data_IF_308455893019
#
_entry.id   IF_308455893019
#
_cell.length_a   1.000
_cell.length_b   1.000
_cell.length_c   1.000
_cell.angle_alpha   90.00
_cell.angle_beta   90.00
_cell.angle_gamma   90.00
#
_symmetry.space_group_name_H-M   'P 1'
#
loop_
_entity.id
_entity.type
_entity.pdbx_description
1 polymer ?
#
# COMPACT_ATOMS: atom_id res chain seq x y z
N UNK A 1 -3.56 -2.32 -23.08
CA UNK A 1 -2.67 -3.02 -23.22
C UNK A 1 -1.91 -3.93 -22.14
N UNK A 2 -2.07 -4.81 -21.72
CA UNK A 2 -1.38 -5.77 -20.75
C UNK A 2 -1.04 -6.86 -21.46
N UNK A 3 -0.49 -6.85 -22.60
CA UNK A 3 -0.05 -7.75 -23.48
C UNK A 3 1.46 -7.82 -23.69
N UNK A 4 2.01 -6.79 -23.65
CA UNK A 4 3.48 -6.57 -24.21
C UNK A 4 4.36 -6.57 -23.29
N UNK A 5 4.13 -6.95 -21.84
CA UNK A 5 5.37 -6.96 -21.31
C UNK A 5 5.77 -8.71 -20.93
N UNK A 6 4.83 -9.88 -21.11
CA UNK A 6 4.87 -10.67 -21.43
C UNK A 6 6.06 -11.52 -22.38
N UNK A 7 6.73 -10.91 -22.72
CA UNK A 7 7.71 -10.81 -24.64
C UNK A 7 8.89 -10.28 -24.60
N UNK A 8 9.68 -10.10 -23.11
CA UNK A 8 10.79 -9.54 -23.17
C UNK A 8 11.71 -10.64 -22.86
N UNK A 9 12.40 -11.21 -23.46
CA UNK A 9 13.49 -12.73 -23.21
C UNK A 9 14.47 -12.34 -23.17
N UNK A 10 15.12 -13.06 -22.15
CA UNK A 10 16.12 -13.24 -20.87
C UNK A 10 17.46 -12.56 -21.77
N UNK A 11 17.84 -10.97 -20.74
CA UNK A 11 18.60 -10.56 -21.12
C UNK A 11 17.99 -8.90 -22.07
N UNK A 12 16.97 -8.74 -21.73
CA UNK A 12 16.60 -7.45 -22.17
C UNK A 12 15.75 -6.12 -21.30
N UNK A 13 16.89 -5.57 -20.87
CA UNK A 13 16.16 -4.00 -20.14
C UNK A 13 14.57 -3.55 -20.05
N UNK A 14 14.28 -4.60 -18.57
CA UNK A 14 13.16 -3.68 -18.64
C UNK A 14 13.30 -2.35 -18.20
N UNK A 15 12.34 -1.56 -19.50
CA UNK A 15 12.43 -0.16 -19.15
C UNK A 15 10.58 -0.02 -17.89
N UNK A 16 10.95 0.44 -17.09
CA UNK A 16 10.12 0.39 -15.74
C UNK A 16 9.83 1.59 -16.04
N UNK A 17 8.29 1.58 -15.70
CA UNK A 17 8.19 3.43 -15.60
C UNK A 17 7.51 3.87 -14.52
N UNK A 18 7.99 4.84 -14.28
CA UNK A 18 9.02 5.62 -12.34
C UNK A 18 6.92 5.37 -12.17
N UNK A 19 6.00 5.22 -12.63
CA UNK A 19 3.91 5.31 -11.90
C UNK A 19 4.49 3.47 -11.29
N UNK A 20 4.91 2.79 -11.97
CA UNK A 20 4.93 1.36 -12.00
C UNK A 20 5.72 0.92 -10.55
N UNK A 21 6.91 1.65 -10.74
CA UNK A 21 8.04 1.37 -9.64
C UNK A 21 7.07 1.86 -8.19
N UNK A 22 6.54 3.30 -8.04
CA UNK A 22 5.84 3.52 -7.15
C UNK A 22 4.92 2.78 -6.56
N UNK A 23 3.82 2.45 -7.39
CA UNK A 23 2.90 1.56 -7.30
C UNK A 23 3.42 0.16 -6.60
N UNK A 24 4.59 -0.53 -7.31
CA UNK A 24 4.76 -1.72 -6.73
C UNK A 24 5.37 -1.28 -5.34
N UNK A 25 6.47 -0.34 -4.84
CA UNK A 25 6.54 0.01 -3.72
C UNK A 25 5.71 0.50 -2.53
N UNK A 26 4.63 1.14 -2.80
CA UNK A 26 3.29 1.27 -2.00
C UNK A 26 2.60 -0.28 -2.09
N UNK A 27 2.37 -1.02 -2.82
CA UNK A 27 2.00 -2.37 -2.30
C UNK A 27 2.86 -3.25 -1.88
N UNK A 28 4.15 -2.94 -1.46
CA UNK A 28 4.93 -3.89 -0.35
C UNK A 28 4.83 -2.97 0.95
N UNK A 29 4.85 -1.53 1.15
CA UNK A 29 4.52 -0.93 2.18
C UNK A 29 3.02 -1.41 2.76
N UNK A 30 2.08 -1.27 1.99
CA UNK A 30 0.81 -1.54 2.63
C UNK A 30 0.71 -3.14 2.88
N UNK A 31 1.12 -4.21 1.75
CA UNK A 31 1.73 -5.51 2.30
C UNK A 31 1.98 -5.75 3.82
N UNK A 32 3.17 -4.84 3.81
CA UNK A 32 4.02 -5.10 5.26
C UNK A 32 3.20 -4.93 7.05
N UNK A 33 1.67 -3.66 6.59
CA UNK A 33 0.92 -3.28 7.51
C UNK A 33 -0.12 -3.96 7.87
N UNK A 34 -0.26 -5.12 6.52
CA UNK A 34 -1.18 -6.04 6.81
C UNK A 34 -1.09 -7.27 7.28
N UNK A 35 0.20 -7.50 6.95
CA UNK A 35 1.00 -8.66 7.09
C UNK A 35 1.58 -8.98 8.57
N UNK A 36 1.81 -8.02 9.34
CA UNK A 36 2.44 -7.96 10.69
C UNK A 36 1.54 -7.22 11.44
N UNK A 37 1.85 -7.51 12.38
CA UNK A 37 0.88 -6.74 14.03
C UNK A 37 1.85 -5.81 14.63
N UNK A 38 3.24 -6.07 14.05
CA UNK A 38 4.34 -5.15 14.66
C UNK A 38 6.01 -5.99 14.16
N UNK A 39 6.84 -5.39 14.63
CA UNK A 39 8.49 -6.07 14.31
C UNK A 39 8.24 -7.82 14.41
N UNK A 40 8.74 -8.15 13.70
CA UNK A 40 8.86 -9.59 14.19
C UNK A 40 7.21 -10.57 14.57
N UNK A 41 6.42 -9.43 14.14
CA UNK A 41 5.43 -10.47 14.39
C UNK A 41 4.18 -10.58 13.45
N UNK A 42 4.52 -11.44 12.90
CA UNK A 42 3.57 -11.65 11.62
C UNK A 42 1.83 -12.05 12.21
N UNK A 43 0.92 -11.23 11.36
CA UNK A 43 -0.37 -12.19 11.89
C UNK A 43 -0.74 -13.23 11.81
N UNK A 44 -1.62 -13.54 12.51
CA UNK A 44 -2.53 -14.98 12.53
C UNK A 44 -3.42 -15.45 11.17
N UNK A 45 -3.45 -16.85 10.73
CA UNK A 45 -3.62 -17.32 9.37
C UNK A 45 -5.45 -16.77 9.62
N UNK A 46 -5.96 -16.48 10.34
CA UNK A 46 -6.92 -16.57 10.69
C UNK A 46 -7.53 -15.01 10.26
N UNK A 47 -6.94 -14.38 10.91
CA UNK A 47 -6.95 -12.85 10.84
C UNK A 47 -6.33 -12.07 8.97
N UNK A 48 -5.28 -12.78 8.54
CA UNK A 48 -4.69 -12.37 7.21
C UNK A 48 -5.83 -13.25 6.59
N UNK A 49 -6.45 -14.30 6.17
CA UNK A 49 -7.66 -15.03 5.81
C UNK A 49 -8.23 -14.03 5.82
N UNK A 50 -9.33 -13.60 6.63
CA UNK A 50 -10.43 -12.55 6.76
C UNK A 50 -9.97 -11.12 5.85
N UNK A 51 -8.63 -10.96 5.71
CA UNK A 51 -7.80 -10.02 4.69
C UNK A 51 -8.23 -10.20 3.65
N UNK A 52 -7.35 -11.41 3.01
CA UNK A 52 -7.14 -11.88 1.81
C UNK A 52 -8.13 -12.64 1.17
N UNK A 53 -9.09 -13.27 1.83
CA UNK A 53 -10.25 -14.19 1.24
C UNK A 53 -11.05 -13.31 0.57
N UNK A 54 -10.97 -11.63 1.42
CA UNK A 54 -12.07 -10.80 0.49
C UNK A 54 -11.29 -10.07 -1.09
N UNK A 55 -10.33 -10.38 -0.87
CA UNK A 55 -9.20 -9.58 -1.51
C UNK A 55 -8.89 -10.08 -2.84
N UNK A 56 -8.10 -11.62 -2.46
CA UNK A 56 -7.38 -12.50 -3.74
C UNK A 56 -8.62 -13.53 -3.93
N UNK A 57 -9.76 -14.35 -3.50
CA UNK A 57 -10.30 -15.22 -3.62
C UNK A 57 -11.76 -15.08 -4.61
N UNK A 58 -11.85 -14.04 -5.35
CA UNK A 58 -12.64 -13.40 -6.18
C UNK A 58 -12.07 -13.62 -7.20
N UNK A 59 -13.09 -14.39 -8.73
CA UNK A 59 -12.42 -14.39 -9.78
C UNK A 59 -11.39 -14.46 -11.13
N UNK A 60 -10.75 -13.10 -10.51
CA UNK A 60 -9.63 -12.76 -10.88
C UNK A 60 -9.01 -11.60 -10.22
N UNK A 61 -7.94 -11.57 -9.91
CA UNK A 61 -6.93 -10.99 -8.86
C UNK A 61 -6.45 -9.78 -9.08
N UNK A 62 -6.43 -9.80 -10.81
CA UNK A 62 -5.45 -8.28 -11.51
C UNK A 62 -6.01 -7.49 -11.43
N UNK A 63 -7.74 -7.77 -11.71
CA UNK A 63 -9.02 -6.54 -11.34
C UNK A 63 -9.39 -5.99 -10.13
N UNK A 64 -9.36 -7.25 -9.40
CA UNK A 64 -9.35 -6.86 -8.08
C UNK A 64 -8.50 -5.61 -7.20
N UNK A 65 -7.47 -6.16 -7.56
CA UNK A 65 -6.03 -5.18 -6.83
C UNK A 65 -6.28 -3.94 -7.41
N UNK A 66 -6.56 -3.94 -8.84
CA UNK A 66 -6.41 -2.22 -9.56
C UNK A 66 -7.91 -1.98 -8.97
N UNK A 67 -9.14 -2.49 -8.81
CA UNK A 67 -10.22 -1.90 -8.43
C UNK A 67 -10.36 -1.40 -7.23
N UNK A 68 -9.86 -2.13 -6.24
CA UNK A 68 -9.78 -1.95 -4.75
C UNK A 68 -9.42 -1.04 -4.17
N UNK A 69 -8.03 -0.76 -4.87
CA UNK A 69 -7.01 -0.12 -4.24
C UNK A 69 -6.78 1.12 -5.17
N UNK A 70 -7.56 1.28 -6.61
CA UNK A 70 -8.22 2.65 -7.43
C UNK A 70 -9.09 3.14 -6.65
N UNK A 71 -10.20 2.82 -5.67
CA UNK A 71 -11.28 2.90 -5.02
C UNK A 71 -11.13 3.60 -3.36
N UNK A 72 -11.47 5.04 -3.45
CA UNK A 72 -11.23 5.41 -2.14
C UNK A 72 -12.34 4.94 -1.39
N UNK A 73 -14.00 4.27 -1.81
CA UNK A 73 -14.48 3.81 -1.64
C UNK A 73 -14.47 2.45 -0.84
N UNK A 74 -13.07 1.61 -1.34
CA UNK A 74 -13.16 0.30 -0.89
C UNK A 74 -11.71 0.52 -0.07
N UNK A 75 -10.92 1.57 -0.08
CA UNK A 75 -9.32 1.49 0.53
C UNK A 75 -9.66 1.67 2.10
N UNK A 76 -10.67 2.68 2.83
CA UNK A 76 -11.03 2.38 4.27
C UNK A 76 -11.87 1.21 4.74
N UNK A 77 -12.71 0.60 4.56
CA UNK A 77 -12.84 -0.51 4.87
C UNK A 77 -12.72 -1.85 4.62
N UNK A 78 -11.93 -2.26 3.89
CA UNK A 78 -11.07 -3.19 3.38
C UNK A 78 -9.50 -3.01 3.64
N UNK A 79 -8.75 -2.09 3.61
CA UNK A 79 -7.53 -2.22 3.95
C UNK A 79 -6.93 -1.24 5.39
N UNK A 80 -7.39 -0.41 5.49
CA UNK A 80 -7.20 0.07 6.52
C UNK A 80 -8.00 -0.54 8.25
N UNK A 81 -9.04 -1.41 8.21
CA UNK A 81 -9.49 -1.73 9.25
C UNK A 81 -8.54 -3.45 9.38
N UNK A 82 -7.56 -3.76 8.60
CA UNK A 82 -6.77 -4.31 8.71
C UNK A 82 -4.98 -4.03 8.92
N UNK A 83 -5.25 -2.94 9.19
CA UNK A 83 -3.69 -2.64 9.67
C UNK A 83 -3.97 -2.50 10.99
N UNK A 84 -2.71 -3.28 11.77
CA UNK A 84 -2.27 -3.12 12.83
C UNK A 84 -2.40 -2.06 14.05
N UNK A 85 -2.86 -1.54 15.20
CA UNK A 85 -2.86 -0.63 15.74
C UNK A 85 -1.22 -0.18 16.33
N UNK A 86 -0.69 -0.90 15.83
CA UNK A 86 1.14 -0.52 16.05
C UNK A 86 1.19 0.33 14.57
N UNK A 87 0.45 -0.13 13.61
CA UNK A 87 0.89 0.64 12.75
C UNK A 87 -0.12 1.79 11.94
N UNK A 88 -1.27 2.38 13.06
CA UNK A 88 -1.89 3.54 13.10
C UNK A 88 -1.11 4.66 12.93
N UNK A 89 0.27 5.18 13.49
CA UNK A 89 0.95 6.10 12.73
C UNK A 89 0.91 6.65 11.73
N UNK A 90 0.91 5.65 10.68
CA UNK A 90 1.63 5.87 9.51
C UNK A 90 -0.01 5.48 8.21
N UNK A 91 -0.82 5.53 8.96
CA UNK A 91 -2.08 5.51 8.24
C UNK A 91 -2.53 6.69 7.70
N UNK A 92 -1.98 7.65 7.76
CA UNK A 92 -2.41 9.17 7.25
C UNK A 92 -1.19 9.00 6.07
N UNK A 93 -0.02 8.41 6.08
CA UNK A 93 1.22 8.38 4.80
C UNK A 93 0.18 7.55 3.73
N UNK A 94 -0.03 6.29 4.20
CA UNK A 94 -0.71 5.47 3.51
C UNK A 94 -2.00 6.03 2.56
N UNK A 95 -2.50 6.82 3.16
CA UNK A 95 -3.72 7.41 2.43
C UNK A 95 -2.99 8.26 1.49
N UNK A 96 -2.33 9.47 2.32
CA UNK A 96 -1.59 10.25 1.11
C UNK A 96 -1.24 9.57 -0.06
N UNK A 97 -0.22 8.80 0.03
CA UNK A 97 0.59 7.64 -1.14
C UNK A 97 -0.55 7.14 -1.92
N UNK A 98 -2.01 6.33 -1.34
CA UNK A 98 -3.14 6.02 -2.16
C UNK A 98 -3.49 7.34 -3.17
N UNK A 99 -3.62 8.18 -2.35
CA UNK A 99 -4.19 9.62 -3.99
C UNK A 99 -2.97 9.72 -4.54
N UNK A 100 -2.42 9.76 -4.50
CA UNK A 100 -0.90 10.32 -5.38
C UNK A 100 -0.79 9.20 -6.14
N UNK A 101 0.10 8.08 -5.45
CA UNK A 101 0.54 7.38 -6.67
C UNK A 101 -0.87 6.21 -7.65
N UNK A 102 -2.25 6.06 -6.48
CA UNK A 102 -3.15 4.98 -7.10
C UNK A 102 -4.33 5.75 -7.56
N UNK A 103 -4.89 6.92 -7.49
CA UNK A 103 -5.97 7.56 -7.61
C UNK A 103 -5.90 8.58 -8.97
N UNK A 104 -4.75 8.68 -9.64
CA UNK A 104 -4.24 9.86 -10.26
C UNK A 104 -5.76 8.85 -11.98
N UNK A 105 -7.08 9.32 -11.65
CA UNK A 105 -8.16 9.65 -12.52
C UNK A 105 -8.98 10.55 -12.57
N UNK A 106 -8.76 12.13 -13.46
CA UNK A 106 -9.36 13.46 -13.17
C UNK A 106 -9.82 13.15 -14.67
N UNK A 107 -11.77 13.01 -14.56
CA UNK A 107 -11.70 13.16 -15.84
C UNK A 107 -12.01 15.02 -16.54
N UNK A 108 -11.78 15.47 -17.17
CA UNK A 108 -12.20 16.80 -17.87
C UNK A 108 -13.40 16.92 -17.97
N UNK A 109 -13.91 17.88 -18.69
CA UNK A 109 -14.83 18.31 -19.39
C UNK A 109 -15.66 17.55 -20.74
N UNK A 110 -14.49 16.95 -21.67
CA UNK A 110 -14.99 16.22 -22.70
C UNK A 110 -14.79 14.42 -22.15
N UNK A 111 -14.72 14.10 -21.36
CA UNK A 111 -14.46 12.42 -20.15
C UNK A 111 -13.36 12.19 -20.54
N UNK A 112 -11.95 13.14 -21.08
CA UNK A 112 -10.87 12.37 -21.26
C UNK A 112 -10.59 12.15 -19.36
N UNK A 113 -9.62 10.89 -19.57
CA UNK A 113 -8.79 10.58 -17.99
C UNK A 113 -7.64 10.57 -18.57
N UNK A 114 -7.36 11.77 -17.51
CA UNK A 114 -5.56 12.01 -17.35
C UNK A 114 -5.23 11.75 -15.90
N UNK A 115 -3.81 11.75 -15.68
CA UNK A 115 -2.98 11.62 -14.38
C UNK A 115 -3.10 12.83 -13.62
N UNK A 116 -3.72 13.47 -12.56
CA UNK A 116 -3.94 15.24 -12.08
C UNK A 116 -2.69 15.85 -11.49
N UNK A 117 -1.41 14.83 -11.49
CA UNK A 117 -0.33 15.31 -11.03
C UNK A 117 0.60 13.93 -11.16
N UNK A 118 1.55 13.86 -11.89
CA UNK A 118 2.91 13.03 -12.28
C UNK A 118 3.57 13.14 -10.63
N UNK A 119 3.18 11.95 -9.87
CA UNK A 119 3.77 11.41 -8.53
C UNK A 119 5.20 11.04 -9.51
N UNK A 120 6.02 11.87 -8.08
CA UNK A 120 7.53 11.37 -8.46
C UNK A 120 8.14 10.21 -7.25
N UNK A 121 9.38 10.15 -7.42
CA UNK A 121 9.96 9.56 -5.97
C UNK A 121 10.39 10.84 -5.60
N UNK A 122 10.63 11.91 -5.93
CA UNK A 122 11.20 13.10 -4.56
C UNK A 122 9.68 13.63 -3.93
N UNK A 123 8.94 13.27 -4.61
CA UNK A 123 7.50 13.46 -3.95
C UNK A 123 7.15 12.27 -2.63
N UNK A 124 7.82 11.24 -2.93
CA UNK A 124 7.13 9.89 -2.48
C UNK A 124 8.28 10.08 -0.98
N UNK A 125 9.35 10.17 -1.65
CA UNK A 125 10.54 10.41 -0.34
C UNK A 125 10.14 11.32 0.37
N UNK A 126 9.74 12.77 -0.02
CA UNK A 126 9.54 14.16 0.81
C UNK A 126 8.55 13.48 2.07
N UNK A 127 7.57 12.94 1.24
CA UNK A 127 6.02 12.77 2.20
C UNK A 127 6.44 11.66 2.98
N UNK A 128 7.57 10.69 3.11
CA UNK A 128 7.88 9.84 4.22
C UNK A 128 8.89 10.61 5.18
N UNK A 129 9.66 11.39 4.60
CA UNK A 129 10.25 12.25 5.39
C UNK A 129 9.70 13.13 6.63
N UNK A 130 8.32 13.73 5.97
CA UNK A 130 7.64 15.06 6.58
C UNK A 130 6.70 13.75 7.76
N UNK A 131 6.61 12.88 7.10
CA UNK A 131 5.47 12.15 8.23
C UNK A 131 6.64 11.57 9.37
N UNK A 132 7.53 11.01 9.08
CA UNK A 132 8.19 10.45 10.29
C UNK A 132 8.92 11.44 11.07
N UNK A 133 8.80 13.03 10.69
CA UNK A 133 9.50 13.93 11.64
C UNK A 133 8.46 14.39 12.19
N UNK A 134 6.75 14.31 11.58
CA UNK A 134 5.58 14.28 12.42
C UNK A 134 5.40 13.84 13.36
N UNK A 135 5.82 12.53 13.16
CA UNK A 135 5.66 11.98 14.47
C UNK A 135 6.01 11.76 15.72
N UNK A 136 5.31 11.71 17.04
CA UNK A 136 5.83 12.35 18.44
C UNK A 136 6.87 10.89 18.82
N UNK A 137 7.56 11.27 19.74
CA UNK A 137 8.59 10.22 20.05
C UNK A 137 7.35 9.01 20.97
N UNK A 138 6.50 9.38 20.99
CA UNK A 138 5.50 7.90 22.10
C UNK A 138 4.78 7.31 20.84
N UNK A 139 5.19 7.78 19.32
CA UNK A 139 3.77 7.06 18.16
C UNK A 139 4.23 5.61 18.18
N UNK A 140 5.17 5.06 18.31
CA UNK A 140 5.43 3.71 18.49
C UNK A 140 5.40 3.16 19.62
N UNK A 141 4.19 2.22 19.92
CA UNK A 141 5.24 1.02 20.86
C UNK A 141 6.52 0.53 21.02
N UNK A 142 7.14 0.34 21.86
CA UNK A 142 8.30 -0.01 21.53
C UNK A 142 8.03 -1.57 21.92
N UNK A 143 8.99 -2.32 21.04
CA UNK A 143 8.80 -3.98 21.60
C UNK A 143 8.80 -4.34 22.55
N UNK A 144 8.86 -3.64 23.60
CA UNK A 144 9.61 -3.72 24.97
C UNK A 144 9.09 -5.40 25.34
N UNK A 145 10.72 -6.50 25.43
CA UNK A 145 10.52 -7.21 26.62
C UNK A 145 9.65 -8.12 27.08
N UNK A 146 8.53 -8.74 26.39
CA UNK A 146 7.86 -10.57 26.45
C UNK A 146 8.73 -11.24 27.12
N UNK A 147 9.15 -10.60 28.29
CA UNK A 147 10.31 -11.48 29.31
C UNK A 147 10.17 -11.21 30.20
N UNK A 148 9.41 -12.43 31.20
CA UNK A 148 9.35 -12.53 32.73
C UNK A 148 8.38 -11.59 33.53
N UNK A 149 7.22 -12.34 32.73
CA UNK A 149 6.38 -12.38 34.00
C UNK A 149 6.07 -13.80 34.80
N UNK A 150 6.86 -14.06 35.06
CA UNK A 150 6.64 -15.60 36.56
C UNK A 150 5.66 -15.15 37.11
N UNK A 151 4.82 -16.09 37.24
CA UNK A 151 3.95 -16.59 38.21
C UNK A 151 3.69 -18.40 38.10
#
# INVERSE_FOLDING_TARGET
MLAQHVMAGAGQPVIHNQTHNLESIFYVLVGICILFDGPNKPKCDKDLAQCFNKFFHTFEPSILKTITIQSDLTWQPFILQHISVYFQPIIPLLTCLQKGIILPLSTDNNGNVYHKVDFTHDMFISLIIETLLDLSPGAWIPVDQEGDSGD
#
